data_IF_034549284215
#
_entry.id   IF_034549284215
#
_cell.length_a   1.000
_cell.length_b   1.000
_cell.length_c   1.000
_cell.angle_alpha   90.00
_cell.angle_beta   90.00
_cell.angle_gamma   90.00
#
_symmetry.space_group_name_H-M   'P 1'
#
loop_
_entity.id
_entity.type
_entity.pdbx_description
1 polymer ?
#
# COMPACT_ATOMS: atom_id res chain seq x y z
N UNK A 1 -76.66 -10.48 0.10
CA UNK A 1 -75.71 -11.65 -0.28
C UNK A 1 -74.15 -10.67 -0.34
N UNK A 2 -72.92 -11.38 0.55
CA UNK A 2 -72.00 -10.71 0.30
C UNK A 2 -71.19 -11.48 -0.74
N UNK A 3 -70.81 -10.16 -1.59
CA UNK A 3 -69.70 -10.79 -2.69
C UNK A 3 -68.54 -9.78 -2.43
N UNK A 4 -67.38 -10.17 -1.66
CA UNK A 4 -65.98 -9.80 -1.51
C UNK A 4 -65.08 -9.99 -2.77
N UNK A 5 -64.46 -8.73 -3.48
CA UNK A 5 -63.76 -9.16 -4.07
C UNK A 5 -62.31 -8.46 -3.55
N UNK A 6 -61.80 -9.87 -3.59
CA UNK A 6 -60.09 -9.69 -2.66
C UNK A 6 -59.50 -8.60 -3.12
N UNK A 7 -58.86 -7.40 -3.08
CA UNK A 7 -57.59 -6.77 -3.21
C UNK A 7 -56.20 -7.62 -3.00
N UNK A 8 -55.57 -7.82 -4.18
CA UNK A 8 -54.08 -8.54 -3.80
C UNK A 8 -53.52 -7.91 -3.49
N UNK A 9 -52.78 -7.67 -2.69
CA UNK A 9 -51.22 -7.06 -2.29
C UNK A 9 -50.52 -7.66 -3.02
N UNK A 10 -49.62 -7.31 -3.82
CA UNK A 10 -48.30 -8.33 -4.15
C UNK A 10 -47.59 -7.51 -3.68
N UNK A 11 -47.05 -8.00 -3.18
CA UNK A 11 -45.44 -7.59 -1.88
C UNK A 11 -44.25 -8.56 -2.92
N UNK A 12 -43.38 -6.69 -3.82
CA UNK A 12 -42.06 -7.28 -4.46
C UNK A 12 -41.39 -7.79 -3.24
N UNK A 13 -40.74 -9.13 -2.98
CA UNK A 13 -39.85 -8.89 -2.33
C UNK A 13 -38.30 -7.81 -2.57
N UNK A 14 -37.85 -7.23 -1.58
CA UNK A 14 -36.70 -6.46 -1.98
C UNK A 14 -35.36 -7.57 -1.72
N UNK A 15 -34.51 -7.64 -3.02
CA UNK A 15 -33.65 -8.07 -3.11
C UNK A 15 -32.33 -7.24 -2.97
N UNK A 16 -32.20 -7.18 -1.68
CA UNK A 16 -31.06 -6.06 -1.28
C UNK A 16 -29.96 -7.78 -2.06
N UNK A 17 -29.43 -6.99 -2.76
CA UNK A 17 -27.73 -7.76 -3.24
C UNK A 17 -26.99 -7.27 -2.11
N UNK A 18 -26.50 -7.79 -1.10
CA UNK A 18 -25.32 -7.77 -0.32
C UNK A 18 -24.51 -7.63 -1.80
N UNK A 19 -23.45 -6.80 -1.70
CA UNK A 19 -22.39 -6.17 -1.98
C UNK A 19 -21.68 -7.21 -0.83
N UNK A 20 -21.16 -8.63 -1.62
CA UNK A 20 -19.91 -9.09 -0.81
C UNK A 20 -18.72 -8.82 -0.80
N UNK A 21 -18.90 -8.07 0.33
CA UNK A 21 -18.04 -7.08 1.04
C UNK A 21 -16.65 -8.13 0.46
N UNK A 22 -15.33 -7.84 -0.05
CA UNK A 22 -14.27 -9.50 0.02
C UNK A 22 -14.22 -9.18 1.73
N UNK A 23 -14.16 -10.63 1.65
CA UNK A 23 -13.86 -11.31 3.02
C UNK A 23 -12.63 -11.23 2.60
N UNK A 24 -12.03 -10.45 3.88
CA UNK A 24 -10.36 -10.36 4.62
C UNK A 24 -9.90 -11.68 3.80
N UNK A 25 -9.04 -11.54 2.61
CA UNK A 25 -8.34 -12.47 2.37
C UNK A 25 -7.36 -12.79 3.08
N UNK A 26 -6.71 -13.77 3.52
CA UNK A 26 -5.75 -14.81 4.20
C UNK A 26 -5.06 -13.84 3.88
N UNK A 27 -4.26 -12.39 4.58
CA UNK A 27 -3.64 -11.19 4.38
C UNK A 27 -2.04 -11.68 4.48
N UNK A 28 -1.56 -12.14 2.92
CA UNK A 28 -0.27 -12.53 2.70
C UNK A 28 0.52 -11.65 2.94
N UNK A 29 2.51 -11.97 3.15
CA UNK A 29 2.80 -11.12 3.40
C UNK A 29 2.86 -10.08 2.37
N UNK A 30 3.47 -9.00 2.57
CA UNK A 30 3.78 -7.39 1.61
C UNK A 30 4.93 -7.07 1.52
N UNK A 31 5.60 -6.46 0.47
CA UNK A 31 6.59 -5.38 0.31
C UNK A 31 5.80 -4.30 -0.02
N UNK A 32 5.93 -3.17 0.29
CA UNK A 32 5.60 -1.59 0.29
C UNK A 32 6.81 -0.61 0.67
N UNK A 33 6.49 0.71 -0.74
CA UNK A 33 7.66 1.11 -1.11
C UNK A 33 6.60 2.37 -1.00
N UNK A 34 7.35 3.49 -0.05
CA UNK A 34 6.77 4.74 0.84
C UNK A 34 7.71 5.83 0.43
N UNK A 35 7.21 7.00 0.62
CA UNK A 35 7.52 8.26 0.32
C UNK A 35 7.58 8.45 1.86
N UNK A 36 8.16 9.42 2.62
CA UNK A 36 7.50 9.86 4.00
C UNK A 36 8.55 11.16 4.29
N UNK A 37 7.15 11.96 4.63
CA UNK A 37 7.43 13.42 4.96
C UNK A 37 7.49 13.50 6.74
N UNK A 38 8.48 14.20 6.95
CA UNK A 38 8.81 14.62 8.02
C UNK A 38 7.41 15.47 9.58
N UNK A 39 7.42 15.09 10.37
CA UNK A 39 6.40 15.75 11.39
C UNK A 39 6.83 16.66 12.01
N UNK A 40 8.24 17.31 11.80
CA UNK A 40 8.72 18.18 12.47
C UNK A 40 8.82 19.95 12.76
N UNK A 41 9.04 20.30 13.99
CA UNK A 41 8.58 21.70 14.01
C UNK A 41 9.69 22.51 13.70
N UNK A 42 9.33 23.73 13.96
CA UNK A 42 10.36 24.97 13.65
C UNK A 42 11.96 24.31 14.67
N UNK A 43 13.46 24.31 13.57
CA UNK A 43 14.63 24.63 13.95
C UNK A 43 14.77 22.88 14.07
N UNK A 44 14.56 21.64 13.92
CA UNK A 44 14.91 20.28 13.32
C UNK A 44 15.13 20.18 12.12
N UNK A 45 16.39 19.76 11.76
CA UNK A 45 16.67 18.98 10.26
C UNK A 45 15.58 18.65 9.89
N UNK A 46 14.49 18.76 8.76
CA UNK A 46 13.82 17.86 8.44
C UNK A 46 14.19 16.92 6.95
N UNK A 47 13.75 15.87 7.47
CA UNK A 47 14.55 14.81 6.17
C UNK A 47 13.11 14.06 5.59
N UNK A 48 13.14 14.07 4.21
CA UNK A 48 12.34 13.19 3.72
C UNK A 48 13.28 11.83 2.81
N UNK A 49 12.15 10.76 3.39
CA UNK A 49 12.82 9.49 3.24
C UNK A 49 12.15 8.96 2.50
N UNK A 50 12.75 7.82 1.46
CA UNK A 50 12.41 6.89 0.88
C UNK A 50 12.46 5.22 1.57
N UNK A 51 11.56 4.55 1.60
CA UNK A 51 11.29 3.12 2.51
C UNK A 51 11.06 2.65 1.97
N UNK A 52 11.35 0.96 1.72
CA UNK A 52 11.00 -0.37 1.64
C UNK A 52 10.34 -0.94 2.91
N UNK A 53 9.53 -1.70 2.69
CA UNK A 53 8.84 -2.15 4.38
C UNK A 53 8.13 -3.10 4.19
N UNK A 54 8.53 -4.21 4.83
CA UNK A 54 7.78 -5.58 4.79
C UNK A 54 6.75 -5.56 5.89
N UNK A 55 5.89 -6.21 5.37
CA UNK A 55 4.66 -6.84 6.32
C UNK A 55 4.58 -8.37 6.23
N UNK A 56 4.82 -9.13 7.62
CA UNK A 56 4.12 -10.51 7.53
C UNK A 56 2.75 -10.31 7.45
N UNK A 57 1.82 -9.30 7.45
CA UNK A 57 0.68 -9.51 7.52
C UNK A 57 0.19 -8.03 6.78
N UNK A 58 0.02 -7.79 5.37
CA UNK A 58 0.06 -6.72 4.01
C UNK A 58 -0.57 -5.78 4.70
N UNK A 59 -2.14 -5.98 5.82
CA UNK A 59 -2.90 -4.94 6.26
C UNK A 59 -2.34 -3.88 7.18
N UNK A 60 -0.77 -4.14 7.66
CA UNK A 60 -0.49 -3.56 8.59
C UNK A 60 0.69 -2.33 7.77
N UNK A 61 0.78 -2.86 6.86
CA UNK A 61 1.29 -1.58 5.37
C UNK A 61 0.34 -0.71 5.37
N UNK A 62 -0.67 -0.55 5.36
CA UNK A 62 -2.25 0.45 5.53
C UNK A 62 -2.66 1.16 7.01
N UNK A 63 -2.02 0.82 7.58
CA UNK A 63 -2.18 1.54 8.99
C UNK A 63 -1.52 2.57 9.60
N UNK A 64 -2.02 3.87 9.87
CA UNK A 64 -1.50 5.00 10.04
C UNK A 64 -0.84 4.69 11.77
N UNK A 65 -1.61 4.00 12.15
CA UNK A 65 -0.59 3.40 13.74
C UNK A 65 0.26 2.04 13.84
N UNK A 66 0.79 1.52 12.51
CA UNK A 66 1.53 0.66 12.72
C UNK A 66 2.55 1.17 11.92
N UNK A 67 4.15 1.09 13.15
CA UNK A 67 4.85 1.12 13.11
C UNK A 67 5.86 0.52 12.94
N UNK A 68 6.45 0.18 11.53
CA UNK A 68 7.23 -1.50 11.54
C UNK A 68 8.45 -1.36 12.29
N UNK A 69 8.71 -2.73 12.29
CA UNK A 69 10.19 -3.44 13.30
C UNK A 69 11.39 -2.69 12.42
N UNK A 70 12.57 -2.39 13.15
CA UNK A 70 13.64 -1.61 11.98
C UNK A 70 14.19 -3.02 10.83
N UNK A 71 13.98 -4.31 11.43
CA UNK A 71 14.57 -5.33 10.48
C UNK A 71 14.20 -5.60 9.70
N UNK A 72 12.37 -4.67 9.75
CA UNK A 72 11.36 -4.86 8.58
C UNK A 72 11.58 -3.84 7.41
N UNK A 73 12.22 -3.06 7.58
CA UNK A 73 12.73 -1.54 6.63
C UNK A 73 13.73 -1.26 6.29
N UNK A 74 13.72 -0.89 4.80
CA UNK A 74 15.22 -0.70 4.11
C UNK A 74 14.78 0.78 3.64
N UNK A 75 15.75 1.51 4.30
CA UNK A 75 16.19 3.16 3.71
C UNK A 75 16.83 3.48 2.61
N UNK A 76 15.66 3.43 1.32
CA UNK A 76 16.14 4.05 0.50
C UNK A 76 16.99 4.80 -0.14
N UNK A 77 16.30 6.32 0.36
CA UNK A 77 16.85 6.95 0.31
C UNK A 77 16.79 8.61 1.90
N UNK A 78 17.78 9.10 1.37
CA UNK A 78 16.99 10.57 2.43
C UNK A 78 17.96 11.59 1.71
N UNK A 79 16.69 13.00 2.01
CA UNK A 79 17.28 13.71 1.36
C UNK A 79 16.64 15.02 2.65
N UNK A 80 17.72 16.23 2.42
CA UNK A 80 17.07 17.66 3.42
C UNK A 80 16.36 18.52 2.33
N UNK A 81 16.11 18.21 1.28
CA UNK A 81 15.69 18.96 0.43
C UNK A 81 14.30 18.57 0.27
N UNK A 82 12.66 19.42 0.67
CA UNK A 82 11.97 19.34 0.55
C UNK A 82 10.93 18.50 -0.56
N UNK A 83 10.68 17.37 -0.39
CA UNK A 83 9.79 16.41 -1.28
C UNK A 83 10.67 15.96 -2.70
N UNK A 84 11.92 16.11 -1.95
CA UNK A 84 12.98 15.12 -3.14
C UNK A 84 12.92 13.88 -2.68
N UNK A 85 12.28 12.52 -2.91
CA UNK A 85 12.23 11.45 -2.80
C UNK A 85 12.83 10.35 -3.79
N UNK A 86 13.85 9.02 -3.54
CA UNK A 86 13.55 8.49 -4.57
C UNK A 86 12.84 7.98 -5.31
N UNK A 87 13.88 8.04 -6.89
CA UNK A 87 13.19 7.36 -8.24
C UNK A 87 12.69 5.92 -8.00
N UNK A 88 11.34 5.31 -7.69
CA UNK A 88 11.04 3.91 -7.90
C UNK A 88 11.34 3.87 -9.50
N UNK A 89 11.13 4.91 -10.45
CA UNK A 89 11.04 3.88 -11.65
C UNK A 89 11.88 3.93 -13.04
N UNK A 90 11.83 2.99 -13.97
CA UNK A 90 12.78 3.30 -14.74
C UNK A 90 13.69 2.08 -15.22
N UNK A 91 14.07 1.66 -13.83
CA UNK A 91 15.23 0.80 -14.34
C UNK A 91 15.00 -0.48 -12.78
N UNK A 92 15.71 -1.92 -12.82
CA UNK A 92 15.36 -2.84 -12.13
C UNK A 92 16.30 -2.08 -10.73
N UNK A 93 15.64 -2.33 -9.53
CA UNK A 93 16.57 -1.74 -8.35
C UNK A 93 15.86 -2.61 -7.12
N UNK A 94 16.99 -2.82 -6.08
CA UNK A 94 16.88 -3.23 -4.91
C UNK A 94 17.08 -2.28 -3.79
N UNK A 95 16.32 -3.41 -2.47
CA UNK A 95 17.18 -2.65 -1.18
C UNK A 95 16.93 -4.05 -0.17
N UNK A 96 18.68 -3.64 0.46
CA UNK A 96 18.51 -5.00 1.29
C UNK A 96 18.41 -4.74 3.02
N UNK A 97 17.69 -5.53 3.59
CA UNK A 97 16.99 -5.48 5.49
C UNK A 97 17.93 -5.66 6.03
N UNK A 98 18.08 -5.08 7.00
CA UNK A 98 18.93 -5.33 8.24
C UNK A 98 19.29 -6.62 8.50
N UNK A 99 18.06 -7.78 8.29
CA UNK A 99 18.11 -9.23 8.63
C UNK A 99 18.77 -9.59 7.05
N UNK A 100 19.54 -9.18 6.23
CA UNK A 100 20.52 -9.66 5.36
C UNK A 100 19.56 -9.88 4.01
N UNK A 101 18.36 -9.94 3.92
CA UNK A 101 17.47 -10.33 2.67
C UNK A 101 17.54 -8.87 1.69
N UNK A 102 17.03 -9.12 0.82
CA UNK A 102 17.54 -8.56 -0.37
C UNK A 102 16.02 -8.67 -1.16
N UNK A 103 15.35 -7.30 -1.09
CA UNK A 103 13.96 -6.74 -2.15
C UNK A 103 14.94 -6.47 -3.38
N UNK A 104 14.55 -7.39 -4.75
CA UNK A 104 14.37 -6.92 -6.06
C UNK A 104 13.29 -6.18 -6.49
N UNK A 105 13.29 -5.25 -7.61
CA UNK A 105 11.93 -5.18 -8.30
C UNK A 105 12.32 -4.08 -9.63
N UNK A 106 11.24 -4.07 -10.52
CA UNK A 106 11.24 -3.33 -11.55
C UNK A 106 9.75 -2.96 -11.68
N UNK A 107 10.04 -1.45 -12.06
CA UNK A 107 8.82 -0.80 -12.20
C UNK A 107 9.08 0.26 -13.44
N UNK A 108 8.12 0.24 -14.91
CA UNK A 108 8.05 0.89 -15.72
C UNK A 108 8.09 2.38 -15.74
N UNK A 109 8.86 3.28 -16.51
CA UNK A 109 8.76 4.38 -16.22
C UNK A 109 7.78 5.58 -16.81
N UNK A 110 6.85 5.09 -17.13
CA UNK A 110 5.50 5.29 -17.02
C UNK A 110 4.25 5.06 -16.22
N UNK A 111 4.80 4.20 -14.95
CA UNK A 111 3.98 3.60 -13.89
C UNK A 111 3.08 4.79 -13.05
N UNK A 112 3.56 5.83 -12.91
CA UNK A 112 2.48 6.90 -12.06
C UNK A 112 1.68 7.40 -13.34
N UNK A 113 2.36 7.60 -14.25
CA UNK A 113 0.74 7.97 -15.56
C UNK A 113 -0.39 6.86 -15.54
N UNK A 114 0.00 5.61 -14.80
CA UNK A 114 -1.27 4.34 -14.94
C UNK A 114 -2.16 4.92 -14.16
N UNK A 115 -3.67 4.28 -13.99
CA UNK A 115 -4.37 3.92 -13.31
C UNK A 115 -3.97 3.80 -12.21
N UNK A 116 -4.48 4.05 -10.89
CA UNK A 116 -4.13 3.37 -9.60
C UNK A 116 -4.55 2.09 -9.78
N UNK A 117 -3.83 0.94 -8.80
CA UNK A 117 -4.05 -0.42 -8.38
C UNK A 117 -3.79 -1.26 -9.80
N UNK A 118 -3.18 -0.17 -10.80
CA UNK A 118 -3.18 -0.92 -11.92
C UNK A 118 -1.83 -2.30 -11.65
N UNK A 119 -1.37 -3.21 -12.23
CA UNK A 119 -0.14 -3.83 -12.28
C UNK A 119 1.14 -3.41 -12.99
N UNK A 120 2.17 -3.27 -12.13
CA UNK A 120 3.40 -2.38 -12.43
C UNK A 120 4.41 -3.21 -12.45
N UNK A 121 4.54 -4.34 -12.62
CA UNK A 121 5.95 -5.81 -12.60
C UNK A 121 5.90 -6.28 -11.34
N UNK A 122 7.20 -7.00 -11.56
CA UNK A 122 7.19 -7.93 -10.39
C UNK A 122 7.87 -7.38 -9.42
N UNK A 123 8.06 -8.28 -8.39
CA UNK A 123 9.70 -7.99 -7.25
C UNK A 123 10.02 -9.45 -6.70
N UNK A 124 10.56 -9.98 -6.25
CA UNK A 124 11.35 -10.66 -5.32
C UNK A 124 12.20 -10.46 -4.63
N UNK A 125 12.31 -11.33 -3.32
CA UNK A 125 13.14 -11.16 -2.64
C UNK A 125 14.24 -13.06 -2.70
N UNK A 126 14.64 -13.63 -4.13
CA UNK A 126 15.18 -14.68 -3.99
C UNK A 126 14.80 -16.19 -3.76
N UNK A 127 13.35 -15.84 -2.43
CA UNK A 127 12.53 -17.23 -2.42
C UNK A 127 11.48 -17.09 -2.75
N UNK A 128 10.67 -15.92 -2.66
CA UNK A 128 9.19 -15.79 -3.49
C UNK A 128 9.70 -14.99 -4.65
N UNK A 129 8.46 -14.93 -5.94
CA UNK A 129 8.14 -13.74 -6.39
C UNK A 129 6.88 -12.89 -5.82
N UNK A 130 6.95 -11.80 -6.15
CA UNK A 130 5.66 -10.96 -5.80
C UNK A 130 4.92 -10.03 -7.04
N UNK A 131 3.50 -9.93 -7.35
CA UNK A 131 3.16 -8.97 -8.10
C UNK A 131 3.06 -7.44 -7.71
N UNK A 132 3.22 -6.59 -8.26
CA UNK A 132 3.57 -4.86 -8.07
C UNK A 132 2.67 -4.17 -8.41
N UNK A 133 2.02 -3.41 -7.88
CA UNK A 133 0.65 -2.83 -8.46
C UNK A 133 1.16 -1.10 -7.89
N UNK A 134 0.75 -0.50 -8.91
CA UNK A 134 0.51 1.10 -8.37
C UNK A 134 -0.96 1.64 -7.16
N UNK A 135 -0.14 2.35 -5.99
CA UNK A 135 -1.23 2.88 -4.88
C UNK A 135 -1.54 3.73 -5.73
N UNK A 136 -3.09 4.34 -4.56
CA UNK A 136 -3.32 5.79 -4.88
C UNK A 136 -2.67 6.97 -3.91
N UNK A 137 -2.03 6.77 -3.20
CA UNK A 137 -0.93 7.71 -2.46
C UNK A 137 -1.31 7.65 -0.90
N UNK A 138 -2.10 6.77 -0.45
CA UNK A 138 -3.08 6.38 1.04
C UNK A 138 -1.41 7.13 1.87
N UNK A 139 -2.03 7.88 3.02
CA UNK A 139 -0.94 7.75 4.05
C UNK A 139 -1.45 5.97 4.68
N UNK A 140 -0.48 5.58 4.96
CA UNK A 140 -0.12 4.24 5.07
C UNK A 140 0.43 3.74 6.59
N UNK A 141 1.62 4.13 7.17
CA UNK A 141 2.29 4.07 8.05
C UNK A 141 2.79 5.64 8.82
N UNK A 142 3.11 4.99 9.90
CA UNK A 142 4.03 5.92 10.29
C UNK A 142 5.39 5.40 11.22
N UNK A 143 6.37 6.15 10.59
CA UNK A 143 8.07 5.29 10.59
C UNK A 143 9.09 6.69 11.52
N UNK A 144 9.25 6.38 12.47
CA UNK A 144 9.83 7.40 13.43
C UNK A 144 9.29 8.83 13.45
N UNK A 145 10.08 9.57 13.06
CA UNK A 145 9.01 10.99 13.22
C UNK A 145 8.50 11.27 11.60
N UNK A 146 8.21 10.43 10.83
CA UNK A 146 7.96 10.65 9.28
C UNK A 146 6.26 9.99 9.24
N UNK A 147 5.37 10.48 8.44
CA UNK A 147 4.15 9.52 7.93
C UNK A 147 4.43 9.25 6.45
N UNK A 148 4.60 8.33 6.13
CA UNK A 148 4.00 7.81 4.88
C UNK A 148 3.05 7.87 3.88
N UNK A 149 3.48 7.86 2.64
CA UNK A 149 2.44 7.99 1.47
C UNK A 149 2.99 6.63 1.31
N UNK A 150 2.27 5.21 0.60
CA UNK A 150 2.30 4.26 -0.38
C UNK A 150 2.14 4.55 -1.34
N UNK A 151 3.71 4.19 -2.39
CA UNK A 151 3.52 4.24 -3.75
C UNK A 151 3.45 3.47 -4.72
N UNK A 152 4.10 2.09 -4.21
CA UNK A 152 3.64 0.63 -4.97
C UNK A 152 3.72 -0.38 -3.76
N UNK A 153 3.12 -1.01 -4.25
CA UNK A 153 2.85 -2.18 -3.47
C UNK A 153 3.03 -3.68 -4.17
N UNK A 154 3.93 -5.01 -3.69
CA UNK A 154 3.96 -6.36 -3.85
C UNK A 154 3.34 -7.08 -2.96
N UNK A 155 2.71 -7.99 -3.39
CA UNK A 155 1.76 -9.15 -2.80
C UNK A 155 2.08 -10.44 -3.51
#
# INVERSE_FOLDING_TARGET
MVDLMRFLASAVLVAQGALASPTLATRGEGVHLFNCRPWGGAGVTQTWISIVVYCANDSDCSQLSYSPARDNVCVKGVSTTEEAYHIWEGSEQSCRFPTGVTFTWNIPSDAQSRPDYTYIGSGSNGHRDFAGFKDNHGSAISYDYHSCEKIYYYI
#
